data_IF_911177398431
#
_entry.id   IF_911177398431
#
_cell.length_a   1.000
_cell.length_b   1.000
_cell.length_c   1.000
_cell.angle_alpha   90.00
_cell.angle_beta   90.00
_cell.angle_gamma   90.00
#
_symmetry.space_group_name_H-M   'P 1'
#
loop_
_entity.id
_entity.type
_entity.pdbx_description
1 polymer ?
#
# COMPACT_ATOMS: atom_id res chain seq x y z
N UNK A 1 26.74 4.52 -2.74
CA UNK A 1 25.88 4.41 -3.60
C UNK A 1 26.01 2.96 -5.39
N UNK A 2 26.65 2.37 -5.03
CA UNK A 2 26.25 0.79 -5.54
C UNK A 2 25.85 -0.02 -4.92
N UNK A 3 24.90 -0.16 -3.42
CA UNK A 3 23.70 -0.71 -3.22
C UNK A 3 22.42 -0.31 -3.68
N UNK A 4 22.05 1.26 -4.35
CA UNK A 4 20.92 1.78 -4.67
C UNK A 4 21.12 1.27 -6.46
N UNK A 5 21.89 1.76 -7.17
CA UNK A 5 21.96 0.84 -8.31
C UNK A 5 21.53 -0.63 -8.57
N UNK A 6 21.86 -1.36 -7.85
CA UNK A 6 21.73 -2.94 -7.46
C UNK A 6 19.79 -2.91 -7.59
N UNK A 7 19.34 -2.39 -6.34
CA UNK A 7 18.10 -1.84 -6.26
C UNK A 7 16.87 -1.50 -7.14
N UNK A 8 17.97 -0.73 -8.13
CA UNK A 8 17.14 -0.37 -8.95
C UNK A 8 17.07 -0.84 -10.21
N UNK A 9 18.42 -2.16 -10.11
CA UNK A 9 18.10 -2.78 -11.58
C UNK A 9 17.35 -4.21 -11.54
N UNK A 10 17.40 -4.62 -9.92
CA UNK A 10 15.87 -5.45 -9.40
C UNK A 10 14.84 -5.35 -9.61
N UNK A 11 14.43 -3.96 -9.85
CA UNK A 11 13.06 -3.26 -9.59
C UNK A 11 12.90 -2.84 -10.93
N UNK A 12 13.47 -2.39 -11.80
CA UNK A 12 13.48 -2.07 -13.25
C UNK A 12 13.72 -3.24 -14.14
N UNK A 13 14.54 -4.50 -13.96
CA UNK A 13 14.65 -5.82 -14.72
C UNK A 13 13.41 -6.52 -14.20
N UNK A 14 12.91 -6.53 -13.29
CA UNK A 14 11.69 -7.36 -13.13
C UNK A 14 9.78 -6.43 -13.63
N UNK A 15 10.14 -5.21 -13.83
CA UNK A 15 8.99 -4.46 -14.26
C UNK A 15 8.99 -4.57 -16.00
N UNK A 16 10.53 -4.66 -16.41
CA UNK A 16 10.31 -5.06 -18.06
C UNK A 16 10.35 -5.90 -17.81
N UNK A 17 10.47 -7.43 -17.03
CA UNK A 17 10.67 -8.85 -17.96
C UNK A 17 8.70 -8.97 -18.28
N UNK A 18 8.15 -8.54 -16.89
CA UNK A 18 7.28 -8.61 -17.03
C UNK A 18 5.92 -7.92 -18.18
N UNK A 19 6.63 -6.68 -18.26
CA UNK A 19 5.65 -5.46 -19.02
C UNK A 19 6.30 -6.13 -20.58
N UNK A 20 7.14 -6.99 -20.70
CA UNK A 20 7.88 -7.68 -22.16
C UNK A 20 6.84 -8.57 -22.34
N UNK A 21 6.77 -9.62 -21.79
CA UNK A 21 5.92 -10.87 -21.03
C UNK A 21 4.55 -10.73 -21.46
N UNK A 22 4.21 -9.64 -21.35
CA UNK A 22 2.36 -9.03 -21.10
C UNK A 22 2.02 -8.66 -22.48
N UNK A 23 2.97 -7.70 -22.90
CA UNK A 23 2.84 -7.07 -24.34
C UNK A 23 2.97 -8.02 -25.66
N UNK A 24 3.95 -9.07 -25.44
CA UNK A 24 4.47 -9.98 -26.45
C UNK A 24 2.55 -11.13 -26.26
N UNK A 25 2.79 -11.75 -25.21
CA UNK A 25 1.42 -12.31 -24.94
C UNK A 25 -0.19 -11.95 -25.45
N UNK A 26 0.02 -10.31 -25.32
CA UNK A 26 -1.31 -9.60 -25.66
C UNK A 26 -0.67 -9.65 -27.72
N UNK A 27 0.16 -9.29 -27.91
CA UNK A 27 0.47 -9.24 -29.36
C UNK A 27 0.13 -10.39 -30.39
N UNK A 28 0.41 -11.95 -29.69
CA UNK A 28 0.08 -13.18 -29.76
C UNK A 28 -1.26 -13.15 -29.92
N UNK A 29 -2.04 -12.84 -29.36
CA UNK A 29 -3.37 -13.21 -28.92
C UNK A 29 -3.95 -12.48 -30.06
N UNK A 30 -3.75 -10.75 -30.21
CA UNK A 30 -4.17 -10.29 -31.25
C UNK A 30 -4.49 -10.73 -33.10
N UNK A 31 -2.76 -11.38 -33.07
CA UNK A 31 -2.79 -11.37 -34.24
C UNK A 31 -2.83 -12.67 -34.94
N UNK A 32 -3.37 -13.81 -34.05
CA UNK A 32 -3.25 -15.15 -34.20
C UNK A 32 -4.88 -15.61 -33.94
N UNK A 33 -5.64 -15.61 -35.00
CA UNK A 33 -6.98 -15.95 -34.80
C UNK A 33 -7.51 -17.39 -33.68
N UNK A 34 -6.76 -18.19 -33.90
CA UNK A 34 -6.54 -19.29 -33.69
C UNK A 34 -6.13 -19.44 -31.72
N UNK A 35 -5.43 -18.31 -31.72
CA UNK A 35 -5.21 -18.28 -29.46
C UNK A 35 -6.53 -17.85 -29.17
N UNK A 36 -7.53 -16.55 -30.14
CA UNK A 36 -8.42 -15.67 -30.00
C UNK A 36 -9.50 -16.45 -29.45
N UNK A 37 -9.63 -18.32 -29.28
CA UNK A 37 -11.01 -18.98 -28.81
C UNK A 37 -10.24 -20.49 -28.85
N UNK A 38 -9.34 -20.30 -28.11
CA UNK A 38 -8.44 -21.91 -27.69
C UNK A 38 -8.45 -22.47 -26.58
N UNK A 39 -9.33 -23.77 -26.42
CA UNK A 39 -9.67 -24.21 -25.29
C UNK A 39 -7.74 -25.42 -24.83
N UNK A 40 -7.34 -25.30 -23.55
CA UNK A 40 -6.07 -25.05 -23.32
C UNK A 40 -6.53 -27.04 -22.64
N UNK A 41 -7.06 -26.54 -21.13
CA UNK A 41 -7.87 -27.71 -20.60
C UNK A 41 -9.29 -27.69 -20.40
N UNK A 42 -10.17 -28.74 -20.43
CA UNK A 42 -11.42 -28.59 -21.38
C UNK A 42 -12.02 -28.29 -19.95
N UNK A 43 -12.59 -27.80 -19.87
CA UNK A 43 -14.08 -27.24 -18.42
C UNK A 43 -12.90 -26.29 -17.65
N UNK A 44 -12.02 -25.94 -17.47
CA UNK A 44 -10.95 -25.06 -16.72
C UNK A 44 -9.83 -24.35 -17.08
N UNK A 45 -9.39 -24.03 -18.17
CA UNK A 45 -8.30 -23.03 -19.09
C UNK A 45 -8.93 -22.78 -20.30
N UNK A 46 -8.63 -21.41 -21.09
CA UNK A 46 -9.01 -21.41 -22.09
C UNK A 46 -8.20 -19.84 -22.67
N UNK A 47 -8.14 -20.06 -23.42
CA UNK A 47 -7.75 -19.06 -24.53
C UNK A 47 -9.35 -18.13 -25.07
N UNK A 48 -9.71 -17.32 -24.21
CA UNK A 48 -10.39 -16.31 -24.78
C UNK A 48 -10.60 -14.64 -24.89
N UNK A 49 -10.02 -14.28 -26.26
CA UNK A 49 -9.56 -12.95 -26.44
C UNK A 49 -11.24 -11.46 -26.00
N UNK A 50 -10.73 -11.17 -25.28
CA UNK A 50 -11.87 -9.82 -24.65
C UNK A 50 -11.13 -8.57 -25.16
N UNK A 51 -12.14 -7.45 -25.34
CA UNK A 51 -11.23 -6.02 -24.91
C UNK A 51 -11.83 -5.71 -23.94
N UNK A 52 -11.34 -4.95 -23.02
CA UNK A 52 -11.65 -4.87 -21.61
C UNK A 52 -11.74 -3.30 -21.71
N UNK A 53 -12.97 -2.65 -21.56
CA UNK A 53 -13.47 -1.22 -21.10
C UNK A 53 -13.00 -0.79 -20.09
N UNK A 54 -13.36 -1.73 -18.78
CA UNK A 54 -13.56 -1.25 -17.55
C UNK A 54 -12.27 -1.72 -16.37
N UNK A 55 -12.15 -1.61 -15.21
CA UNK A 55 -10.98 -2.60 -14.52
C UNK A 55 -11.35 -4.04 -14.59
N UNK A 56 -10.39 -4.54 -13.75
CA UNK A 56 -10.34 -5.85 -13.86
C UNK A 56 -11.27 -6.84 -13.53
N UNK A 57 -11.78 -8.21 -13.96
CA UNK A 57 -12.76 -9.27 -13.16
C UNK A 57 -14.36 -8.42 -13.82
N UNK A 58 -13.83 -7.10 -15.18
CA UNK A 58 -15.39 -6.71 -15.71
C UNK A 58 -16.60 -5.78 -15.00
N UNK A 59 -15.07 -5.37 -14.21
CA UNK A 59 -15.93 -4.08 -12.97
C UNK A 59 -15.53 -2.58 -13.70
N UNK A 60 -16.81 -1.96 -14.18
CA UNK A 60 -16.81 -0.75 -14.62
C UNK A 60 -17.30 0.17 -13.98
N UNK A 61 -16.85 1.36 -13.55
CA UNK A 61 -17.51 2.42 -12.59
C UNK A 61 -17.61 3.51 -12.85
N UNK A 62 -16.93 4.18 -14.38
CA UNK A 62 -16.74 5.14 -14.68
C UNK A 62 -16.11 4.91 -16.50
N UNK A 63 -16.09 5.90 -17.16
CA UNK A 63 -15.91 6.03 -18.47
C UNK A 63 -14.40 5.55 -18.71
N UNK A 64 -14.46 4.72 -19.48
CA UNK A 64 -12.70 4.45 -19.84
C UNK A 64 -11.31 5.21 -19.84
N UNK A 65 -11.92 6.22 -20.24
CA UNK A 65 -10.31 7.35 -20.03
C UNK A 65 -10.34 7.76 -18.65
N UNK A 66 -11.39 8.62 -17.93
CA UNK A 66 -11.27 8.24 -16.59
C UNK A 66 -10.83 6.92 -15.89
N UNK A 67 -10.90 5.80 -16.08
CA UNK A 67 -10.17 4.21 -15.84
C UNK A 67 -8.70 4.85 -16.28
N UNK A 68 -8.51 4.75 -17.55
CA UNK A 68 -7.06 5.20 -18.01
C UNK A 68 -6.80 6.40 -17.23
N UNK A 69 -6.78 7.49 -16.99
CA UNK A 69 -6.18 8.44 -16.09
C UNK A 69 -5.83 8.03 -14.92
N UNK A 70 -7.11 7.54 -13.94
CA UNK A 70 -6.97 7.12 -12.63
C UNK A 70 -5.71 6.00 -12.67
N UNK A 71 -5.47 5.31 -13.63
CA UNK A 71 -4.51 4.04 -13.56
C UNK A 71 -2.80 4.86 -13.52
N UNK A 72 -3.06 5.52 -14.56
CA UNK A 72 -1.73 6.47 -14.73
C UNK A 72 -1.17 7.30 -13.65
N UNK A 73 -2.41 7.85 -12.63
CA UNK A 73 -2.03 8.62 -11.78
C UNK A 73 -1.99 7.61 -10.94
N UNK A 74 -2.08 6.50 -10.45
CA UNK A 74 -2.11 5.84 -9.21
C UNK A 74 -0.11 5.24 -9.35
N UNK A 75 -0.10 5.05 -10.90
CA UNK A 75 1.08 4.52 -11.28
C UNK A 75 2.55 5.39 -10.61
N UNK A 76 2.02 6.71 -11.37
CA UNK A 76 3.01 7.81 -10.97
C UNK A 76 3.32 7.98 -9.25
N UNK A 77 2.09 7.98 -8.68
CA UNK A 77 2.15 8.03 -7.36
C UNK A 77 2.73 6.40 -6.57
N UNK A 78 2.83 5.44 -7.30
CA UNK A 78 3.52 4.34 -6.97
C UNK A 78 4.89 4.61 -6.67
N UNK A 79 5.25 4.69 -8.21
CA UNK A 79 6.61 4.65 -8.60
C UNK A 79 7.32 6.06 -7.71
N UNK A 80 6.33 7.40 -7.04
CA UNK A 80 7.16 8.75 -6.63
C UNK A 80 7.22 7.96 -5.12
N UNK A 81 6.19 7.03 -4.86
CA UNK A 81 6.13 6.42 -3.34
C UNK A 81 8.18 5.40 -3.25
N UNK A 82 7.88 4.85 -4.11
CA UNK A 82 8.78 3.80 -4.35
C UNK A 82 10.56 4.47 -4.21
N UNK A 83 10.70 5.85 -5.14
CA UNK A 83 11.86 6.30 -4.99
C UNK A 83 11.88 6.94 -3.62
N UNK A 84 10.73 7.25 -2.94
CA UNK A 84 11.54 7.98 -1.52
C UNK A 84 12.23 6.64 -0.38
N UNK A 85 11.11 5.33 -0.74
CA UNK A 85 11.31 4.38 0.05
C UNK A 85 12.71 3.51 -0.45
N UNK A 86 13.34 3.66 -1.82
CA UNK A 86 14.18 2.86 -2.05
C UNK A 86 15.30 2.33 -1.50
N UNK A 87 16.12 3.43 -0.27
CA UNK A 87 17.00 2.85 0.58
C UNK A 87 16.89 1.80 1.82
N UNK A 88 15.16 2.00 2.11
CA UNK A 88 15.24 1.01 3.16
C UNK A 88 14.55 -0.27 2.35
N UNK A 89 14.12 0.02 0.89
CA UNK A 89 13.39 -1.63 0.35
C UNK A 89 14.58 -2.75 0.49
N UNK A 90 14.10 -3.55 0.84
CA UNK A 90 14.62 -4.92 0.59
C UNK A 90 14.53 -5.84 -0.79
N UNK A 91 14.93 -6.88 -0.91
CA UNK A 91 14.64 -7.87 -2.13
C UNK A 91 13.18 -7.97 -2.74
N UNK A 92 12.53 -8.39 -1.32
CA UNK A 92 11.65 -9.32 -1.94
C UNK A 92 10.36 -7.72 -2.10
N UNK A 93 10.53 -6.74 -1.26
CA UNK A 93 10.07 -5.37 -1.95
C UNK A 93 9.73 -5.13 -3.29
N UNK A 94 11.45 -4.87 -4.04
CA UNK A 94 11.65 -4.79 -4.93
C UNK A 94 11.02 -5.17 -6.14
N UNK A 95 11.07 -6.87 -5.91
CA UNK A 95 10.33 -7.29 -7.04
C UNK A 95 8.76 -7.53 -7.00
N UNK A 96 7.58 -7.61 -5.80
CA UNK A 96 6.57 -7.31 -5.69
C UNK A 96 6.37 -5.85 -6.60
N UNK A 97 7.18 -4.62 -6.38
CA UNK A 97 7.24 -3.35 -6.31
C UNK A 97 7.66 -3.31 -8.33
N UNK A 98 8.53 -4.28 -8.63
CA UNK A 98 8.40 -4.49 -9.86
C UNK A 98 7.44 -4.96 -10.42
N UNK A 99 7.18 -5.93 -10.52
CA UNK A 99 5.55 -6.43 -10.68
C UNK A 99 4.78 -5.88 -10.76
N UNK A 100 4.00 -4.95 -9.80
CA UNK A 100 2.97 -4.00 -9.51
C UNK A 100 2.96 -3.03 -11.11
N UNK A 101 4.56 -2.51 -10.96
CA UNK A 101 4.80 -1.26 -11.91
C UNK A 101 4.41 -2.28 -13.20
N UNK A 102 5.42 -3.17 -13.48
CA UNK A 102 5.20 -3.66 -15.32
C UNK A 102 3.72 -4.20 -15.58
N UNK A 103 2.99 -4.44 -14.80
CA UNK A 103 2.01 -5.01 -14.86
C UNK A 103 0.77 -3.72 -15.32
N UNK A 104 1.11 -2.74 -14.23
CA UNK A 104 0.67 -1.63 -14.95
C UNK A 104 0.57 -0.42 -15.65
N UNK A 105 2.15 -0.15 -16.21
CA UNK A 105 2.66 -0.28 -17.60
C UNK A 105 1.95 -0.82 -18.90
N UNK A 106 2.20 -2.23 -18.32
CA UNK A 106 1.36 -3.60 -19.54
C UNK A 106 0.06 -2.72 -20.01
N UNK A 107 -0.61 -2.47 -18.85
CA UNK A 107 -2.27 -2.29 -19.39
C UNK A 107 -2.30 -0.52 -19.42
N UNK A 108 -1.38 0.01 -19.11
CA UNK A 108 -1.53 1.65 -19.34
C UNK A 108 -1.33 1.58 -20.80
N UNK A 109 -0.34 1.00 -21.13
CA UNK A 109 0.05 0.69 -22.57
C UNK A 109 -1.02 0.64 -23.84
N UNK A 110 -1.74 -0.68 -23.32
CA UNK A 110 -3.27 -0.89 -24.09
C UNK A 110 -4.11 -0.06 -24.04
N UNK A 111 -4.54 0.86 -23.02
CA UNK A 111 -5.38 1.88 -22.57
C UNK A 111 -4.97 3.61 -23.72
N UNK A 112 -3.59 3.49 -23.77
CA UNK A 112 -3.06 4.65 -24.26
C UNK A 112 -2.82 4.39 -25.95
N UNK A 113 -2.70 3.52 -26.33
CA UNK A 113 -1.87 3.30 -27.58
C UNK A 113 -3.24 2.46 -28.22
N UNK A 114 -4.33 1.29 -28.06
CA UNK A 114 -4.71 0.77 -28.75
C UNK A 114 -5.76 1.20 -29.37
N UNK A 115 -6.75 2.36 -28.93
CA UNK A 115 -7.74 3.33 -29.64
C UNK A 115 -6.84 4.03 -30.22
N UNK A 116 -5.98 4.63 -30.08
CA UNK A 116 -5.13 5.50 -31.45
C UNK A 116 -4.98 4.71 -32.20
N UNK A 117 -3.99 3.49 -32.06
CA UNK A 117 -3.46 2.57 -33.18
C UNK A 117 -4.89 2.33 -34.31
N UNK A 118 -5.65 1.57 -33.68
CA UNK A 118 -6.93 1.08 -34.29
C UNK A 118 -7.81 1.80 -34.52
N UNK A 119 -8.20 3.22 -34.39
CA UNK A 119 -8.68 3.82 -35.12
C UNK A 119 -9.97 4.09 -34.62
N UNK A 120 -10.21 3.52 -33.13
CA UNK A 120 -11.91 4.02 -32.54
C UNK A 120 -11.74 4.84 -31.46
N UNK A 121 -10.74 5.47 -30.89
CA UNK A 121 -11.42 6.57 -29.92
C UNK A 121 -9.92 7.74 -30.20
N UNK A 122 -9.84 8.05 -28.87
CA UNK A 122 -8.43 9.46 -28.92
C UNK A 122 -7.43 8.45 -27.61
N UNK A 123 -6.55 8.90 -27.07
CA UNK A 123 -5.35 7.97 -26.59
C UNK A 123 -5.53 7.48 -24.86
N UNK A 124 -6.81 7.93 -24.84
CA UNK A 124 -7.23 7.28 -23.33
C UNK A 124 -8.07 6.18 -23.27
N UNK A 125 -8.81 5.92 -24.71
CA UNK A 125 -9.71 4.95 -24.87
C UNK A 125 -9.93 3.66 -25.31
N UNK A 126 -8.75 3.47 -25.03
CA UNK A 126 -7.79 2.81 -25.50
C UNK A 126 -8.67 1.05 -24.41
N UNK A 127 -8.52 -0.20 -24.49
CA UNK A 127 -9.12 -1.39 -23.94
C UNK A 127 -8.29 -1.88 -23.68
N UNK A 128 -8.32 -2.57 -22.54
CA UNK A 128 -7.09 -3.54 -22.45
C UNK A 128 -7.30 -5.11 -22.97
N UNK A 129 -6.27 -5.84 -23.31
CA UNK A 129 -6.09 -7.42 -23.99
C UNK A 129 -6.45 -8.13 -22.51
N UNK A 130 -7.34 -8.61 -22.39
CA UNK A 130 -7.20 -9.93 -21.58
C UNK A 130 -7.73 -11.28 -22.36
N UNK A 131 -7.55 -12.41 -21.77
CA UNK A 131 -7.38 -13.87 -22.95
C UNK A 131 -7.44 -15.07 -22.01
N UNK A 132 -6.36 -14.66 -21.15
CA UNK A 132 -6.62 -15.99 -19.79
C UNK A 132 -7.93 -15.85 -19.24
N UNK A 133 -8.46 -17.29 -19.84
CA UNK A 133 -9.92 -17.23 -19.13
C UNK A 133 -9.73 -18.56 -18.22
N UNK A 134 -9.71 -18.48 -17.23
CA UNK A 134 -9.86 -19.66 -15.83
C UNK A 134 -11.67 -19.73 -15.56
N UNK A 135 -11.94 -20.71 -15.53
CA UNK A 135 -13.26 -21.17 -15.03
C UNK A 135 -13.28 -22.08 -14.78
N UNK A 136 -14.06 -22.73 -13.11
CA UNK A 136 -14.25 -24.08 -12.67
C UNK A 136 -15.31 -23.93 -12.40
N UNK A 137 -15.89 -25.44 -13.34
CA UNK A 137 -17.12 -25.86 -13.39
C UNK A 137 -17.25 -26.83 -12.70
N UNK A 138 -18.20 -26.34 -11.28
CA UNK A 138 -18.61 -27.50 -10.43
C UNK A 138 -20.17 -27.76 -10.34
N UNK A 139 -20.40 -29.10 -10.85
CA UNK A 139 -22.00 -29.42 -11.36
C UNK A 139 -22.08 -28.56 -11.81
N UNK A 140 -23.71 -27.98 -12.26
CA UNK A 140 -23.75 -26.58 -12.98
C UNK A 140 -23.53 -24.97 -13.09
N UNK A 141 -22.89 -24.91 -11.83
CA UNK A 141 -22.31 -23.49 -11.57
C UNK A 141 -21.04 -23.21 -12.06
N UNK A 142 -20.85 -22.38 -12.37
CA UNK A 142 -19.07 -21.55 -12.58
C UNK A 142 -18.34 -20.82 -11.85
N UNK A 143 -17.25 -21.52 -11.33
CA UNK A 143 -16.63 -21.05 -10.29
C UNK A 143 -15.70 -19.97 -11.02
N UNK A 144 -15.43 -18.85 -10.48
CA UNK A 144 -14.64 -18.10 -10.64
C UNK A 144 -14.40 -17.62 -12.86
N UNK A 145 -15.24 -17.55 -13.37
CA UNK A 145 -15.24 -16.98 -14.89
C UNK A 145 -14.59 -15.74 -15.08
N UNK A 146 -13.43 -15.57 -14.94
CA UNK A 146 -12.51 -14.28 -15.15
C UNK A 146 -11.49 -14.51 -15.54
N UNK A 147 -11.53 -13.12 -17.18
CA UNK A 147 -10.88 -13.48 -17.75
C UNK A 147 -9.69 -12.17 -17.29
N UNK A 148 -8.53 -12.48 -17.72
CA UNK A 148 -7.44 -11.79 -17.21
C UNK A 148 -6.23 -11.84 -17.87
N UNK A 149 -5.31 -11.33 -17.73
CA UNK A 149 -3.91 -10.68 -18.65
C UNK A 149 -2.63 -11.36 -17.89
N UNK A 150 -1.48 -11.31 -18.19
CA UNK A 150 0.00 -11.32 -17.85
C UNK A 150 0.13 -10.36 -16.98
N UNK A 151 -0.23 -8.83 -17.71
CA UNK A 151 -0.28 -7.84 -16.65
C UNK A 151 -0.58 -8.15 -15.02
N UNK A 152 -2.15 -8.94 -14.80
CA UNK A 152 -2.58 -8.49 -13.57
C UNK A 152 -2.54 -10.26 -12.98
N UNK A 153 -1.88 -10.73 -13.21
CA UNK A 153 -1.48 -11.99 -12.77
C UNK A 153 0.04 -11.57 -11.94
N UNK A 154 0.49 -10.92 -12.59
CA UNK A 154 2.02 -10.33 -12.01
C UNK A 154 1.97 -9.26 -10.72
N UNK A 155 0.62 -8.19 -11.08
CA UNK A 155 -0.22 -7.77 -9.59
C UNK A 155 -0.49 -8.25 -8.67
N UNK A 156 -1.31 -9.60 -9.14
CA UNK A 156 -1.76 -10.22 -7.83
C UNK A 156 -0.97 -10.75 -7.30
N UNK A 157 0.14 -11.33 -7.98
CA UNK A 157 1.00 -12.33 -7.11
C UNK A 157 1.84 -11.04 -6.29
N UNK A 158 2.01 -10.25 -6.68
CA UNK A 158 2.95 -8.93 -5.82
C UNK A 158 1.71 -8.69 -4.84
N UNK A 159 0.46 -8.73 -4.68
CA UNK A 159 -0.27 -8.26 -3.71
C UNK A 159 -0.12 -9.31 -2.86
N UNK A 160 -0.88 -10.47 -3.57
CA UNK A 160 -0.76 -11.46 -2.44
C UNK A 160 0.48 -11.56 -1.68
N UNK A 161 1.79 -11.80 -2.21
CA UNK A 161 2.87 -11.81 -1.71
C UNK A 161 3.21 -10.84 -0.83
N UNK A 162 2.40 -9.38 -0.93
CA UNK A 162 2.56 -8.19 0.17
C UNK A 162 2.20 -8.68 1.26
N UNK A 163 0.89 -9.16 1.28
CA UNK A 163 -0.53 -9.36 2.10
C UNK A 163 0.18 -10.50 3.10
N UNK A 164 0.37 -11.38 2.84
CA UNK A 164 0.99 -12.63 3.16
C UNK A 164 2.30 -12.74 3.97
N UNK A 165 3.81 -12.10 3.48
CA UNK A 165 4.66 -11.85 3.84
C UNK A 165 4.91 -10.65 4.26
N UNK A 166 4.04 -9.49 4.24
CA UNK A 166 4.17 -8.06 4.66
C UNK A 166 5.25 -7.56 5.42
N UNK A 167 5.18 -8.47 6.73
CA UNK A 167 5.71 -8.26 7.87
C UNK A 167 7.62 -8.50 7.78
N UNK A 168 7.93 -9.39 6.41
CA UNK A 168 9.13 -9.67 6.03
C UNK A 168 9.73 -8.58 5.19
N UNK A 169 8.67 -8.50 3.99
CA UNK A 169 8.81 -7.47 2.81
C UNK A 169 9.14 -6.29 3.13
N UNK A 170 7.89 -5.64 3.82
CA UNK A 170 7.75 -4.19 3.95
C UNK A 170 8.86 -3.58 4.67
N UNK A 171 9.16 -2.49 3.65
CA UNK A 171 10.54 -1.62 4.09
C UNK A 171 10.44 -1.07 5.93
N UNK A 172 11.14 -2.17 7.01
CA UNK A 172 11.01 -1.47 7.80
C UNK A 172 11.95 0.13 8.45
N UNK A 173 11.01 0.64 8.89
CA UNK A 173 12.01 2.50 9.90
C UNK A 173 12.56 1.81 11.10
N UNK A 174 14.35 1.97 10.35
CA UNK A 174 14.91 1.79 11.47
C UNK A 174 14.14 3.05 13.01
N UNK A 175 13.89 2.67 14.52
CA UNK A 175 13.86 3.89 15.60
C UNK A 175 15.17 4.09 15.66
N UNK A 176 14.72 5.51 15.12
CA UNK A 176 15.63 6.86 15.18
C UNK A 176 16.86 6.85 16.94
N UNK A 177 17.48 6.24 16.76
CA UNK A 177 18.27 5.85 18.52
C UNK A 177 18.42 7.40 18.72
N UNK A 178 18.00 7.37 19.91
CA UNK A 178 17.97 8.86 20.44
C UNK A 178 19.49 8.94 21.14
N UNK A 179 20.14 9.64 20.14
CA UNK A 179 21.08 10.24 20.75
C UNK A 179 21.00 10.93 22.25
N UNK A 180 20.84 10.08 23.14
CA UNK A 180 21.60 10.56 24.18
C UNK A 180 22.60 11.71 24.67
N UNK A 181 21.88 13.02 24.84
CA UNK A 181 23.05 13.75 24.58
C UNK A 181 23.56 13.41 26.27
N UNK A 182 24.45 12.81 26.48
CA UNK A 182 25.41 12.66 28.04
C UNK A 182 26.24 13.88 27.99
N UNK A 183 25.89 14.95 28.29
CA UNK A 183 26.53 16.32 28.58
C UNK A 183 26.71 15.98 30.36
N UNK A 184 27.66 14.99 30.56
CA UNK A 184 28.50 15.32 31.92
C UNK A 184 29.25 15.84 31.86
N UNK A 185 29.64 17.00 32.09
CA UNK A 185 30.50 17.91 32.99
C UNK A 185 30.89 17.33 33.85
N UNK A 186 32.27 16.28 34.02
CA UNK A 186 33.30 16.08 35.14
C UNK A 186 33.34 17.33 35.74
N UNK A 187 33.30 18.04 37.42
CA UNK A 187 34.02 18.76 38.19
C UNK A 187 34.31 17.35 39.06
N UNK A 188 35.40 17.34 39.62
CA UNK A 188 36.22 16.72 40.34
C UNK A 188 35.93 17.49 41.95
N UNK A 189 35.74 16.98 42.72
CA UNK A 189 35.96 17.64 44.64
C UNK A 189 35.43 16.15 45.10
N UNK A 190 36.60 15.64 45.86
CA UNK A 190 37.04 14.89 46.84
C UNK A 190 36.59 15.22 48.15
N UNK A 191 35.55 14.72 49.16
CA UNK A 191 35.87 14.28 50.49
C UNK A 191 36.19 15.15 51.55
N UNK A 192 35.11 15.21 52.44
CA UNK A 192 35.40 15.18 53.61
C UNK A 192 34.38 14.85 55.25
N UNK A 193 33.83 14.02 55.97
CA UNK A 193 32.95 14.10 56.49
C UNK A 193 33.29 14.65 58.18
N UNK A 194 32.64 14.11 59.30
CA UNK A 194 31.42 15.32 59.51
C UNK A 194 31.58 15.97 61.16
N UNK A 195 30.37 16.91 61.42
CA UNK A 195 30.06 17.43 62.55
C UNK A 195 30.89 17.90 63.28
N UNK A 196 30.25 18.70 64.54
CA UNK A 196 29.41 19.34 65.29
C UNK A 196 29.48 20.71 65.72
N UNK A 197 28.11 21.08 66.18
CA UNK A 197 27.72 21.87 67.67
C UNK A 197 27.13 23.54 67.29
N UNK A 198 25.89 23.57 67.75
CA UNK A 198 24.96 25.02 67.92
C UNK A 198 25.04 25.62 69.11
N UNK A 199 24.01 26.40 69.44
CA UNK A 199 22.84 27.30 69.40
C UNK A 199 22.70 28.99 68.86
N UNK A 200 21.93 29.19 69.00
CA UNK A 200 20.86 29.56 69.87
C UNK A 200 19.88 30.51 68.84
N UNK A 201 18.24 30.78 69.45
CA UNK A 201 17.18 31.48 69.73
C UNK A 201 17.28 32.51 68.67
N UNK A 202 15.25 32.66 68.40
CA UNK A 202 14.87 33.44 69.48
C UNK A 202 13.03 32.81 68.79
N UNK A 203 12.57 32.82 69.31
CA UNK A 203 10.76 33.57 69.15
C UNK A 203 9.71 33.74 68.09
N UNK A 204 8.60 33.45 68.00
CA UNK A 204 7.22 32.74 68.93
C UNK A 204 6.04 32.45 68.08
N UNK A 205 5.25 31.51 68.37
CA UNK A 205 3.61 31.54 68.83
C UNK A 205 3.38 31.08 67.39
N UNK A 206 1.75 30.66 67.35
CA UNK A 206 1.23 29.72 68.42
C UNK A 206 -0.21 29.21 67.55
N UNK A 207 -0.38 28.11 68.18
CA UNK A 207 -2.04 27.67 67.82
C UNK A 207 -2.81 27.59 66.64
N UNK A 208 -3.23 25.74 66.45
CA UNK A 208 -3.93 25.26 67.30
C UNK A 208 -5.22 25.01 66.45
N UNK A 209 -5.89 23.88 66.42
CA UNK A 209 -6.75 23.50 65.92
C UNK A 209 -8.24 23.45 65.52
N UNK A 210 -8.83 22.41 64.93
CA UNK A 210 -10.04 21.62 64.64
C UNK A 210 -10.84 22.19 63.51
N UNK A 211 -11.57 22.20 62.85
CA UNK A 211 -12.55 21.13 62.49
C UNK A 211 -14.04 21.16 62.46
N UNK A 212 -14.55 20.61 61.27
CA UNK A 212 -16.57 20.50 62.12
C UNK A 212 -17.54 21.32 61.78
N UNK A 213 -17.92 21.67 61.30
CA UNK A 213 -19.20 21.20 60.55
C UNK A 213 -20.57 21.60 60.78
N UNK A 214 -21.44 21.70 59.58
CA UNK A 214 -23.22 21.47 59.32
C UNK A 214 -23.32 21.67 57.61
N UNK A 215 -24.13 20.64 57.20
CA UNK A 215 -25.15 20.49 57.07
C UNK A 215 -26.75 21.63 57.88
N UNK A 216 -27.85 21.35 56.97
CA UNK A 216 -28.62 20.53 56.04
C UNK A 216 -30.16 21.02 55.43
N UNK A 217 -30.72 20.16 54.93
CA UNK A 217 -32.78 20.24 54.65
C UNK A 217 -32.61 21.63 53.74
N UNK A 218 -33.74 21.13 52.72
CA UNK A 218 -34.52 20.20 52.39
C UNK A 218 -35.39 20.34 50.89
N UNK A 219 -35.56 19.14 49.93
CA UNK A 219 -37.19 19.15 49.37
C UNK A 219 -37.77 20.47 49.62
N UNK A 220 -38.58 20.33 48.56
CA UNK A 220 -39.40 19.81 47.62
C UNK A 220 -40.33 20.89 46.49
N UNK A 221 -40.80 20.07 45.22
CA UNK A 221 -41.77 20.82 44.79
C UNK A 221 -41.60 22.29 43.59
N UNK A 222 -41.84 21.99 42.65
CA UNK A 222 -43.29 21.83 41.84
C UNK A 222 -43.06 22.06 40.37
N UNK A 223 -44.19 21.45 39.62
CA UNK A 223 -44.40 21.23 38.31
C UNK A 223 -44.99 22.62 37.28
N UNK A 224 -44.03 22.59 36.04
CA UNK A 224 -44.73 23.02 34.41
C UNK A 224 -44.82 24.54 34.24
N UNK A 225 -45.22 24.68 32.78
CA UNK A 225 -44.82 24.10 31.62
C UNK A 225 -43.96 25.59 30.57
N UNK A 226 -44.13 25.59 29.65
CA UNK A 226 -44.11 25.78 28.59
C UNK A 226 -43.24 27.03 28.26
N UNK A 227 -42.05 26.83 27.14
CA UNK A 227 -41.77 27.72 26.04
C UNK A 227 -40.67 26.64 24.91
#
# INVERSE_FOLDING_TARGET
>A
MRSSRHKILILSSTALILYVLDQWSKYEVRTTPELQRLTLIDGWLAFNFTKNPGMALGITWADTWIISLVAIVATVAIIYYISRTLKQANTGYLLCMGLIIGGALGNITDRIFMARIMGYGSWLDGHVVDFIHFTLEVGSYRVFPYIFNVADMGISIAIISLLIFGKWILPHDKPKEKTDGDGTAKEDATAGAPQPEAPVSDTAGSNDATEAENQSIAAETDKNPDN
#
